data_IF_368854406797
#
_entry.id   IF_368854406797
#
_cell.length_a   1.000
_cell.length_b   1.000
_cell.length_c   1.000
_cell.angle_alpha   90.00
_cell.angle_beta   90.00
_cell.angle_gamma   90.00
#
_symmetry.space_group_name_H-M   'P 1'
#
loop_
_entity.id
_entity.type
_entity.pdbx_description
1 polymer ?
#
# COMPACT_ATOMS: atom_id res chain seq x y z
N UNK A 1 -15.92 12.87 1.10
CA UNK A 1 -14.60 13.77 1.29
C UNK A 1 -15.09 15.22 2.06
N UNK A 2 -15.63 16.09 1.14
CA UNK A 2 -16.07 17.53 2.01
C UNK A 2 -16.45 17.97 3.30
N UNK A 3 -17.91 16.98 3.49
CA UNK A 3 -18.40 16.85 4.92
C UNK A 3 -16.70 16.78 6.36
N UNK A 4 -16.19 16.01 6.12
CA UNK A 4 -14.38 15.40 6.73
C UNK A 4 -13.65 16.51 6.57
N UNK A 5 -13.50 17.46 5.36
CA UNK A 5 -12.60 18.32 5.47
C UNK A 5 -13.37 19.44 5.82
N UNK A 6 -14.41 19.69 6.48
CA UNK A 6 -14.58 20.84 6.74
C UNK A 6 -14.58 20.71 8.82
N UNK A 7 -14.75 19.09 9.06
CA UNK A 7 -14.58 19.30 10.47
C UNK A 7 -13.43 19.38 10.65
N UNK A 8 -12.22 18.52 9.83
CA UNK A 8 -10.72 18.77 9.99
C UNK A 8 -10.43 20.76 10.30
N UNK A 9 -10.82 21.36 8.50
CA UNK A 9 -10.70 22.91 9.01
C UNK A 9 -11.21 23.58 10.36
N UNK A 10 -12.33 23.14 10.64
CA UNK A 10 -13.16 23.46 11.90
C UNK A 10 -12.01 23.03 13.14
N UNK A 11 -11.82 22.00 12.97
CA UNK A 11 -10.64 21.53 14.55
C UNK A 11 -9.25 22.21 14.04
N UNK A 12 -8.94 22.86 13.11
CA UNK A 12 -7.41 23.33 13.19
C UNK A 12 -7.81 25.19 13.32
N UNK A 13 -9.22 25.63 13.41
CA UNK A 13 -9.09 27.04 13.83
C UNK A 13 -9.49 27.07 15.20
N UNK A 14 -10.16 25.62 16.14
CA UNK A 14 -9.97 25.93 18.15
C UNK A 14 -8.65 26.15 18.26
N UNK A 15 -8.21 26.76 19.54
CA UNK A 15 -6.86 27.10 20.25
C UNK A 15 -6.39 25.84 19.90
N UNK A 16 -4.69 26.81 19.95
CA UNK A 16 -3.24 26.28 19.48
C UNK A 16 -2.60 26.35 20.39
N UNK A 17 -2.79 26.20 21.24
CA UNK A 17 -2.16 26.29 22.82
C UNK A 17 -1.12 25.13 22.68
N UNK A 18 -1.77 23.84 22.26
CA UNK A 18 -1.18 22.52 22.48
C UNK A 18 -0.66 21.74 20.96
N UNK A 19 0.12 20.98 21.20
CA UNK A 19 0.20 20.42 19.50
C UNK A 19 -0.80 19.28 19.70
N UNK A 20 -0.56 18.88 18.58
CA UNK A 20 -1.87 17.98 18.01
C UNK A 20 -1.43 16.66 17.10
N UNK A 21 -2.17 15.79 17.14
CA UNK A 21 -2.01 14.40 15.91
C UNK A 21 -3.42 14.07 15.86
N UNK A 22 -3.59 14.15 14.01
CA UNK A 22 -4.60 14.35 13.08
C UNK A 22 -5.27 13.42 12.22
N UNK A 23 -5.56 12.34 12.61
CA UNK A 23 -5.53 11.57 11.17
C UNK A 23 -7.05 11.28 10.92
N UNK A 24 -6.83 11.82 9.22
CA UNK A 24 -7.88 11.67 8.29
C UNK A 24 -8.27 10.97 7.56
N UNK A 25 -9.16 9.92 8.05
CA UNK A 25 -9.64 8.83 7.24
C UNK A 25 -10.79 9.48 6.04
N UNK A 26 -10.49 9.62 4.83
CA UNK A 26 -11.54 9.76 3.97
C UNK A 26 -11.51 8.29 3.16
N UNK A 27 -13.15 8.06 3.52
CA UNK A 27 -13.74 6.63 2.61
C UNK A 27 -13.32 6.66 1.22
N UNK A 28 -13.52 7.73 -0.22
CA UNK A 28 -13.44 7.66 -1.27
C UNK A 28 -11.41 7.18 -1.62
N UNK A 29 -11.52 6.82 -2.49
CA UNK A 29 -12.01 6.22 -3.54
C UNK A 29 -12.97 4.81 -3.34
N UNK A 30 -12.83 4.13 -1.89
CA UNK A 30 -13.09 3.11 -2.10
C UNK A 30 -14.71 2.79 -2.75
N UNK A 31 -14.85 1.90 -3.34
CA UNK A 31 -16.20 1.11 -3.69
C UNK A 31 -17.34 1.06 -2.70
N UNK A 32 -18.37 2.02 -3.21
CA UNK A 32 -19.46 1.94 -2.21
C UNK A 32 -20.69 0.36 -2.98
N UNK A 33 -20.52 -0.44 -1.62
CA UNK A 33 -20.72 -1.60 -1.32
C UNK A 33 -22.10 -2.15 -1.98
N UNK A 34 -23.21 -1.39 -1.57
CA UNK A 34 -24.06 -1.22 -1.89
C UNK A 34 -24.91 -1.08 -3.44
N UNK A 35 -24.19 -0.40 -4.08
CA UNK A 35 -23.78 0.07 -5.05
C UNK A 35 -22.70 -1.00 -6.06
N UNK A 36 -22.11 -1.52 -5.88
CA UNK A 36 -20.84 -1.89 -6.41
C UNK A 36 -20.33 -1.33 -7.52
N UNK A 37 -20.06 -0.37 -7.35
CA UNK A 37 -19.24 1.23 -7.93
C UNK A 37 -18.36 1.92 -7.42
N UNK A 38 -17.35 2.44 -7.58
CA UNK A 38 -16.99 3.69 -7.29
C UNK A 38 -17.99 4.68 -7.41
N UNK A 39 -18.31 5.94 -6.69
CA UNK A 39 -19.25 7.36 -7.14
C UNK A 39 -18.46 8.50 -6.62
N UNK A 40 -18.61 9.35 -8.27
CA UNK A 40 -17.63 10.46 -8.20
C UNK A 40 -17.97 11.47 -7.25
N UNK A 41 -18.10 12.50 -7.23
CA UNK A 41 -18.74 13.90 -6.60
C UNK A 41 -19.57 14.09 -8.10
N UNK A 42 -20.75 14.84 -7.96
CA UNK A 42 -21.39 15.15 -9.29
C UNK A 42 -20.60 15.85 -10.46
N UNK A 43 -20.64 15.96 -11.33
CA UNK A 43 -19.82 16.23 -12.82
C UNK A 43 -18.18 15.93 -12.70
N UNK A 44 -17.50 14.96 -11.40
CA UNK A 44 -16.54 14.86 -11.40
C UNK A 44 -16.27 13.71 -12.63
N UNK A 45 -16.91 12.78 -12.86
CA UNK A 45 -16.45 11.72 -13.69
C UNK A 45 -16.75 12.05 -15.00
N UNK A 46 -17.27 13.13 -15.50
CA UNK A 46 -17.38 12.96 -16.76
C UNK A 46 -16.33 14.29 -17.28
N UNK A 47 -15.59 15.03 -15.91
CA UNK A 47 -14.09 15.30 -16.63
C UNK A 47 -13.41 14.43 -16.95
N UNK A 48 -13.62 13.30 -16.63
CA UNK A 48 -12.33 11.96 -16.39
C UNK A 48 -12.82 11.11 -17.47
N UNK A 49 -13.61 11.51 -18.25
CA UNK A 49 -14.56 10.25 -19.42
C UNK A 49 -13.78 9.54 -20.31
N UNK A 50 -12.04 10.22 -20.44
CA UNK A 50 -11.49 9.44 -21.29
C UNK A 50 -9.81 9.42 -20.31
N UNK A 51 -10.21 8.65 -19.05
CA UNK A 51 -8.77 8.58 -18.63
C UNK A 51 -7.75 8.01 -18.70
N UNK A 52 -6.30 8.22 -18.47
CA UNK A 52 -5.42 7.75 -18.38
C UNK A 52 -5.62 6.00 -18.10
N UNK A 53 -5.10 5.16 -18.43
CA UNK A 53 -5.71 4.02 -18.32
C UNK A 53 -3.46 3.28 -18.10
N UNK A 54 -3.82 2.96 -16.59
CA UNK A 54 -2.80 2.10 -16.60
C UNK A 54 -2.14 1.11 -16.96
N UNK A 55 -1.13 1.12 -17.36
CA UNK A 55 0.02 -0.11 -18.32
C UNK A 55 -0.38 -1.66 -17.84
N UNK A 56 -1.06 -2.06 -16.43
CA UNK A 56 -1.09 -3.06 -15.68
C UNK A 56 -2.63 -3.62 -16.23
N UNK A 57 -3.58 -2.72 -16.54
CA UNK A 57 -4.93 -3.05 -16.54
C UNK A 57 -5.41 -3.40 -17.57
N UNK A 58 -5.19 -2.98 -18.63
CA UNK A 58 -5.11 -3.08 -20.62
C UNK A 58 -5.02 -4.58 -20.74
N UNK A 59 -3.76 -5.27 -20.31
CA UNK A 59 -3.61 -7.07 -20.41
C UNK A 59 -5.11 -7.77 -20.19
N UNK A 60 -5.69 -7.01 -19.01
CA UNK A 60 -6.68 -8.34 -18.10
C UNK A 60 -7.82 -7.83 -18.32
N UNK A 61 -8.74 -8.62 -18.23
CA UNK A 61 -10.37 -8.15 -18.06
C UNK A 61 -10.59 -7.75 -16.77
N UNK A 62 -10.87 -7.07 -16.42
CA UNK A 62 -11.74 -6.27 -15.22
C UNK A 62 -12.66 -5.26 -14.90
N UNK A 63 -13.13 -4.51 -13.81
CA UNK A 63 -14.35 -3.76 -14.46
C UNK A 63 -13.73 -2.05 -14.24
N UNK A 64 -11.89 -1.62 -14.34
CA UNK A 64 -11.27 -0.36 -14.64
C UNK A 64 -12.30 0.90 -15.75
N UNK A 65 -12.81 -0.04 -17.01
CA UNK A 65 -13.35 1.03 -17.90
C UNK A 65 -14.33 1.51 -17.11
N UNK A 66 -15.10 0.96 -16.84
CA UNK A 66 -17.03 1.40 -15.67
C UNK A 66 -16.03 2.34 -14.70
N UNK A 67 -15.26 1.94 -14.01
CA UNK A 67 -14.76 2.91 -12.72
C UNK A 67 -13.76 3.51 -12.69
N UNK A 68 -12.98 3.99 -13.91
CA UNK A 68 -12.11 4.49 -13.83
C UNK A 68 -11.91 6.23 -13.74
N UNK A 69 -13.67 6.42 -14.77
CA UNK A 69 -14.10 7.80 -14.45
C UNK A 69 -14.22 8.57 -13.60
N UNK A 70 -14.88 7.50 -12.68
CA UNK A 70 -15.47 7.93 -10.89
C UNK A 70 -14.69 7.83 -10.10
N UNK A 71 -13.15 6.73 -10.20
CA UNK A 71 -12.01 6.82 -9.26
C UNK A 71 -11.53 8.13 -9.55
N UNK A 72 -10.89 8.28 -10.82
CA UNK A 72 -10.28 9.68 -10.84
C UNK A 72 -11.52 10.98 -10.41
N UNK A 73 -12.34 11.03 -10.06
CA UNK A 73 -13.22 11.65 -10.14
C UNK A 73 -12.74 12.51 -8.36
N UNK A 74 -13.26 11.03 -7.96
CA UNK A 74 -12.91 11.20 -6.11
C UNK A 74 -11.69 11.70 -5.95
N UNK A 75 -10.46 11.07 -6.68
CA UNK A 75 -9.13 11.45 -6.57
C UNK A 75 -9.08 13.08 -6.68
N UNK A 76 -9.77 13.82 -7.93
CA UNK A 76 -9.19 15.07 -7.87
C UNK A 76 -10.44 15.73 -6.73
N UNK A 77 -11.29 15.70 -6.42
CA UNK A 77 -11.64 15.93 -5.40
C UNK A 77 -11.02 15.91 -4.35
N UNK A 78 -10.33 14.62 -3.55
CA UNK A 78 -9.28 14.53 -2.39
C UNK A 78 -7.89 15.49 -2.26
N UNK A 79 -8.07 15.60 -3.85
CA UNK A 79 -6.94 16.43 -4.07
C UNK A 79 -7.28 18.06 -3.80
N UNK A 80 -8.50 18.41 -3.96
CA UNK A 80 -8.58 20.19 -3.85
C UNK A 80 -8.79 19.94 -2.39
N UNK A 81 -9.52 18.89 -1.71
CA UNK A 81 -10.13 19.15 -0.30
C UNK A 81 -8.09 19.12 0.69
N UNK A 82 -7.75 18.45 -0.34
CA UNK A 82 -6.05 18.29 0.90
C UNK A 82 -5.66 19.90 0.62
N UNK A 83 -5.52 20.82 -0.53
CA UNK A 83 -5.31 21.54 -0.70
C UNK A 83 -5.94 22.68 0.74
N UNK A 84 -7.19 22.74 0.38
CA UNK A 84 -8.14 23.16 1.58
C UNK A 84 -7.46 22.93 2.75
N UNK A 85 -7.41 22.07 3.41
CA UNK A 85 -6.33 21.91 4.66
C UNK A 85 -5.06 22.24 4.75
N UNK A 86 -4.10 22.61 3.44
CA UNK A 86 -3.28 23.04 3.81
C UNK A 86 -3.30 24.64 3.44
N UNK A 87 -4.69 25.15 3.07
CA UNK A 87 -4.29 26.73 2.87
C UNK A 87 -5.20 26.81 4.43
N UNK A 88 -5.42 26.26 5.35
CA UNK A 88 -6.08 26.48 5.96
C UNK A 88 -4.72 26.50 7.70
N UNK A 89 -3.87 25.33 7.08
CA UNK A 89 -2.73 25.42 8.19
C UNK A 89 -2.24 26.61 7.91
N UNK A 90 -2.13 27.22 6.44
CA UNK A 90 -1.28 28.61 6.16
C UNK A 90 -1.94 29.67 6.68
N UNK A 91 -3.02 29.94 6.62
CA UNK A 91 -3.75 30.83 7.32
C UNK A 91 -3.47 31.07 8.41
N UNK A 92 -3.56 30.08 9.23
CA UNK A 92 -3.59 29.62 11.04
C UNK A 92 -1.83 29.98 10.94
N UNK A 93 -1.16 30.05 10.51
CA UNK A 93 0.56 29.99 10.72
C UNK A 93 0.19 28.71 11.42
N UNK A 94 0.28 27.64 11.00
CA UNK A 94 0.56 26.79 11.74
C UNK A 94 1.25 25.47 11.08
N UNK A 95 1.21 25.67 9.20
CA UNK A 95 1.89 25.00 8.38
C UNK A 95 3.42 24.69 8.69
N UNK A 96 4.21 25.74 8.49
CA UNK A 96 5.99 25.30 8.99
C UNK A 96 5.99 24.72 10.39
N UNK A 97 5.41 24.10 11.33
CA UNK A 97 5.06 23.65 12.12
C UNK A 97 4.45 22.02 12.24
N UNK A 98 3.43 21.91 10.91
CA UNK A 98 3.11 20.85 11.26
C UNK A 98 3.23 19.81 10.43
N UNK A 99 3.90 18.58 10.60
CA UNK A 99 4.22 17.29 9.67
C UNK A 99 3.12 16.91 8.67
N UNK A 100 2.83 17.20 7.72
CA UNK A 100 1.55 16.77 6.58
C UNK A 100 1.68 15.25 6.36
N UNK A 101 1.30 14.11 6.24
CA UNK A 101 1.66 12.98 5.72
C UNK A 101 0.76 12.32 4.83
N UNK A 102 0.35 12.63 3.65
CA UNK A 102 -0.46 11.93 2.95
C UNK A 102 -0.25 10.10 2.42
N UNK A 103 -1.24 8.86 2.51
CA UNK A 103 -0.77 7.64 2.25
C UNK A 103 -2.44 7.10 1.65
N UNK A 104 -2.70 6.15 1.66
CA UNK A 104 -3.37 5.08 1.22
C UNK A 104 -3.27 3.84 1.90
N UNK A 105 -4.34 2.89 2.43
CA UNK A 105 -4.40 1.55 2.96
C UNK A 105 -4.17 0.81 2.47
N UNK A 106 -4.51 0.79 1.07
CA UNK A 106 -4.03 -0.34 0.11
C UNK A 106 -4.12 0.85 -1.57
N UNK A 107 -4.12 -0.14 -2.61
CA UNK A 107 -4.34 0.43 -3.81
C UNK A 107 -5.47 -0.44 -4.54
N UNK A 108 -5.96 0.06 -5.99
CA UNK A 108 -6.95 -0.58 -6.25
C UNK A 108 -6.87 -1.44 -7.47
N UNK A 109 -6.37 -2.35 -8.01
CA UNK A 109 -6.62 -3.06 -9.29
C UNK A 109 -7.44 -3.87 -10.05
N UNK A 110 -8.68 -3.09 -9.81
CA UNK A 110 -10.07 -3.17 -10.38
C UNK A 110 -10.33 -4.61 -11.07
N UNK A 111 -10.29 -5.39 -10.41
CA UNK A 111 -10.53 -6.90 -10.38
C UNK A 111 -10.24 -7.71 -11.71
N UNK A 112 -8.50 -6.86 -11.86
CA UNK A 112 -8.30 -7.60 -12.67
C UNK A 112 -7.10 -8.74 -12.19
N UNK A 113 -6.48 -9.03 -11.12
CA UNK A 113 -6.12 -10.04 -10.23
C UNK A 113 -6.61 -11.11 -9.84
N UNK A 114 -8.05 -10.59 -8.99
CA UNK A 114 -8.90 -11.55 -8.59
C UNK A 114 -10.13 -10.86 -8.61
N UNK A 115 -11.56 -11.63 -7.94
CA UNK A 115 -12.77 -11.70 -8.02
C UNK A 115 -13.07 -10.06 -7.18
N UNK A 116 -12.10 -9.40 -6.35
CA UNK A 116 -12.02 -8.14 -5.93
C UNK A 116 -11.13 -7.45 -6.19
N UNK A 117 -11.60 -6.09 -5.37
CA UNK A 117 -10.13 -5.02 -6.17
C UNK A 117 -9.26 -4.62 -5.42
N UNK A 118 -8.74 -5.42 -4.77
CA UNK A 118 -7.72 -5.54 -3.75
C UNK A 118 -7.64 -7.06 -3.26
N UNK A 119 -6.75 -7.39 -2.44
CA UNK A 119 -6.33 -8.58 -1.10
C UNK A 119 -5.52 -9.33 -2.33
N UNK A 120 -4.48 -8.97 -2.99
CA UNK A 120 -3.91 -9.69 -3.91
C UNK A 120 -2.48 -9.22 -3.79
N UNK A 121 -1.35 -9.82 -3.64
CA UNK A 121 -0.20 -9.28 -3.60
C UNK A 121 0.87 -8.68 -4.97
N UNK A 122 0.11 -8.30 -6.06
CA UNK A 122 0.18 -7.41 -6.67
C UNK A 122 0.57 -5.84 -6.63
N UNK A 123 1.34 -5.10 -7.47
CA UNK A 123 1.45 -3.69 -6.69
C UNK A 123 0.47 -3.17 -7.01
N UNK A 124 -0.25 -3.13 -7.85
CA UNK A 124 -1.72 -2.82 -8.52
C UNK A 124 -2.75 -2.85 -6.74
N UNK A 125 -2.60 -3.76 -6.05
CA UNK A 125 -2.90 -3.81 -4.44
C UNK A 125 -2.51 -3.07 -3.61
N UNK A 126 -1.00 -3.71 -3.37
CA UNK A 126 -0.21 -3.47 -2.38
C UNK A 126 0.94 -1.92 -2.05
N UNK A 127 0.88 -1.64 -3.73
CA UNK A 127 1.98 -0.64 -3.77
C UNK A 127 0.72 1.42 -3.57
N UNK A 128 1.45 1.71 -2.16
CA UNK A 128 0.49 2.92 -2.40
C UNK A 128 1.63 4.34 -2.54
N UNK A 129 0.57 5.58 -1.99
CA UNK A 129 1.35 6.82 -2.22
C UNK A 129 1.22 6.31 -1.47
N UNK A 130 2.92 7.31 -0.52
CA UNK A 130 3.21 8.06 0.64
C UNK A 130 4.27 9.00 0.26
N UNK A 131 3.31 10.12 0.53
CA UNK A 131 4.15 11.51 0.66
C UNK A 131 3.85 12.43 1.88
N UNK A 132 5.21 13.34 2.25
CA UNK A 132 5.92 13.33 3.80
C UNK A 132 5.96 15.30 3.44
N UNK A 133 5.14 16.16 4.05
CA UNK A 133 6.11 17.67 3.87
C UNK A 133 6.21 18.08 5.16
N UNK A 134 6.89 18.36 5.65
CA UNK A 134 6.61 19.49 7.48
C UNK A 134 8.03 19.53 7.55
N UNK A 135 8.32 19.65 8.69
CA UNK A 135 9.72 19.86 9.80
C UNK A 135 10.37 18.98 9.67
N UNK A 136 11.73 18.70 9.03
CA UNK A 136 12.54 17.56 8.85
C UNK A 136 12.13 17.16 7.14
N UNK A 137 11.07 17.15 6.99
CA UNK A 137 10.59 16.58 5.07
C UNK A 137 10.86 17.88 4.19
N UNK A 138 11.66 18.56 4.67
CA UNK A 138 11.93 19.95 3.51
C UNK A 138 12.52 20.32 2.54
N UNK A 139 12.80 18.23 1.87
CA UNK A 139 13.25 18.07 0.32
C UNK A 139 12.58 17.61 -0.24
N UNK A 140 12.84 18.16 -1.58
CA UNK A 140 12.10 17.38 -2.88
C UNK A 140 12.67 16.18 -2.73
N UNK A 141 12.53 15.28 -2.22
CA UNK A 141 13.68 13.84 -2.28
C UNK A 141 12.09 12.67 -2.76
N UNK A 142 13.10 11.59 -3.80
CA UNK A 142 12.50 10.08 -3.26
C UNK A 142 13.40 9.45 -3.33
N UNK A 143 12.89 8.58 -2.13
CA UNK A 143 12.88 7.22 -1.43
C UNK A 143 13.27 6.24 -1.71
N UNK A 144 13.73 5.83 -2.92
CA UNK A 144 13.38 4.34 -3.47
C UNK A 144 13.17 3.16 -2.48
N UNK A 145 13.95 2.75 -1.41
CA UNK A 145 14.14 1.94 -0.84
C UNK A 145 12.40 1.76 -0.06
N UNK A 146 12.48 0.16 -0.14
CA UNK A 146 10.99 0.07 0.33
C UNK A 146 10.69 0.47 1.56
N UNK A 147 9.75 0.58 1.79
CA UNK A 147 8.63 0.93 3.25
C UNK A 147 7.11 0.42 3.39
N UNK A 148 6.87 0.12 4.20
CA UNK A 148 5.86 -0.93 4.82
C UNK A 148 5.31 0.42 5.12
N UNK A 149 3.66 0.06 5.51
CA UNK A 149 2.73 0.90 6.38
C UNK A 149 3.20 1.33 7.67
N UNK A 150 3.38 -0.04 8.13
CA UNK A 150 4.39 -0.39 9.70
C UNK A 150 5.15 0.52 10.10
N UNK A 151 6.08 1.35 9.22
CA UNK A 151 7.12 1.93 9.33
C UNK A 151 6.55 3.25 9.33
N UNK A 152 5.59 3.80 9.31
CA UNK A 152 4.87 4.74 9.51
C UNK A 152 5.18 5.66 11.02
N UNK A 153 4.42 4.62 11.39
CA UNK A 153 4.60 5.33 13.35
C UNK A 153 5.93 5.75 13.84
N UNK A 154 6.55 4.88 13.81
CA UNK A 154 7.98 4.85 13.93
C UNK A 154 8.83 5.83 13.43
N UNK A 155 8.56 6.15 12.72
CA UNK A 155 8.61 7.24 11.17
C UNK A 155 8.74 8.73 12.07
N UNK A 156 7.43 8.64 12.06
CA UNK A 156 6.25 9.98 12.53
C UNK A 156 7.14 9.89 14.57
N UNK A 157 6.97 8.97 15.07
CA UNK A 157 7.51 9.26 16.51
C UNK A 157 9.13 10.23 16.26
N UNK A 158 10.02 9.54 15.77
CA UNK A 158 11.32 9.60 15.98
C UNK A 158 11.14 11.32 14.90
N UNK A 159 10.21 11.44 13.86
CA UNK A 159 10.40 12.45 13.12
C UNK A 159 10.26 13.90 14.20
N UNK A 160 9.32 13.68 15.39
CA UNK A 160 8.83 14.57 16.49
C UNK A 160 10.01 14.30 18.00
N UNK A 161 11.10 13.66 17.90
CA UNK A 161 11.51 13.33 18.93
C UNK A 161 10.95 12.61 19.71
N UNK A 162 9.71 11.61 19.87
CA UNK A 162 9.25 10.77 20.96
C UNK A 162 10.37 9.24 20.77
N UNK A 163 10.46 8.65 21.62
CA UNK A 163 11.30 7.15 21.81
C UNK A 163 10.24 6.44 21.41
N UNK A 164 10.49 5.31 19.70
CA UNK A 164 9.72 4.48 19.50
C UNK A 164 9.54 3.32 20.43
N UNK A 165 8.57 3.14 21.06
CA UNK A 165 8.51 1.41 21.54
C UNK A 165 8.94 0.27 20.94
N UNK A 166 9.76 -0.72 22.13
CA UNK A 166 10.42 -1.63 21.03
C UNK A 166 9.08 -2.52 20.46
N UNK A 167 8.19 -2.72 20.51
CA UNK A 167 6.92 -3.18 20.57
C UNK A 167 6.48 -3.16 18.71
N UNK A 168 6.92 -2.40 18.29
CA UNK A 168 6.78 -1.65 17.16
C UNK A 168 7.42 -2.40 16.30
N UNK A 169 6.77 -3.32 15.57
CA UNK A 169 7.18 -4.13 14.29
C UNK A 169 8.20 -3.64 13.18
N UNK A 170 8.19 -2.49 13.09
CA UNK A 170 8.29 -1.15 12.02
C UNK A 170 9.35 -0.62 12.47
N UNK A 171 10.13 0.10 11.21
CA UNK A 171 11.57 0.91 11.23
C UNK A 171 11.02 2.47 10.98
N UNK A 172 12.23 3.37 11.43
CA UNK A 172 11.82 4.63 11.17
C UNK A 172 12.56 4.71 10.13
N UNK A 173 11.62 5.43 9.00
CA UNK A 173 12.57 5.54 8.19
C UNK A 173 13.55 7.26 7.62
N UNK A 174 13.63 7.54 9.04
CA UNK A 174 14.01 8.80 8.75
C UNK A 174 15.77 9.04 8.11
N UNK A 175 16.38 8.03 8.56
CA UNK A 175 17.57 7.62 7.95
C UNK A 175 17.51 7.73 6.87
N UNK A 176 16.64 7.14 5.83
CA UNK A 176 16.60 7.39 4.57
C UNK A 176 16.78 8.46 3.55
N UNK A 177 15.96 9.31 4.39
CA UNK A 177 15.94 11.00 4.11
C UNK A 177 17.71 11.74 3.80
N UNK A 178 18.70 11.20 4.78
CA UNK A 178 20.19 11.25 4.28
C UNK A 178 20.72 10.57 3.96
N UNK A 179 20.29 9.35 2.89
CA UNK A 179 20.76 8.26 1.67
C UNK A 179 21.42 7.30 2.73
N UNK A 180 21.38 7.15 4.29
CA UNK A 180 21.86 5.60 5.33
C UNK A 180 21.06 4.84 5.05
N UNK A 181 21.11 3.58 4.09
CA UNK A 181 20.98 2.71 4.27
C UNK A 181 21.31 1.48 4.56
N UNK A 182 22.40 1.19 5.79
CA UNK A 182 23.02 0.80 6.68
C UNK A 182 22.03 -0.18 7.31
N UNK A 183 21.79 -1.15 7.37
CA UNK A 183 20.86 -2.01 8.19
C UNK A 183 19.53 -2.09 7.89
N UNK A 184 19.05 -1.36 6.86
CA UNK A 184 18.00 -1.38 5.82
C UNK A 184 17.42 -2.62 5.36
N UNK A 185 16.71 -3.88 5.36
CA UNK A 185 16.07 -4.30 4.79
C UNK A 185 16.12 -4.49 3.55
N UNK A 186 15.30 -2.91 3.16
CA UNK A 186 14.88 -3.15 1.86
C UNK A 186 14.04 -4.70 1.22
N UNK A 187 12.81 -5.04 1.92
CA UNK A 187 11.97 -5.80 1.57
C UNK A 187 11.01 -5.62 2.41
N UNK A 188 9.51 -6.06 1.94
CA UNK A 188 8.46 -5.49 2.04
C UNK A 188 7.75 -7.31 2.30
N UNK A 189 7.18 -7.58 3.45
CA UNK A 189 6.46 -8.86 4.30
C UNK A 189 4.59 -8.30 3.78
N UNK A 190 3.76 -9.61 3.15
CA UNK A 190 2.52 -8.86 2.83
C UNK A 190 2.02 -10.13 3.19
N UNK A 191 0.83 -10.29 3.99
CA UNK A 191 -0.91 -11.63 4.80
C UNK A 191 -1.74 -10.79 3.81
N UNK A 192 -2.11 -11.72 3.17
CA UNK A 192 -3.56 -11.34 2.39
C UNK A 192 -4.25 -12.64 2.98
N UNK A 193 -5.33 -11.98 3.35
CA UNK A 193 -6.42 -12.58 4.09
C UNK A 193 -8.32 -12.04 3.58
N UNK A 194 -9.27 -12.40 3.72
CA UNK A 194 -10.49 -13.03 3.35
C UNK A 194 -10.83 -13.76 1.77
N UNK A 195 -9.73 -12.91 0.54
CA UNK A 195 -9.68 -13.85 -1.11
C UNK A 195 -9.18 -14.69 -0.73
N UNK A 196 -7.95 -14.84 0.29
CA UNK A 196 -6.72 -16.47 0.22
C UNK A 196 -6.48 -15.93 1.36
N UNK A 197 -5.93 -17.62 2.01
CA UNK A 197 -4.33 -17.53 2.90
C UNK A 197 -3.38 -17.46 2.17
N UNK A 198 -2.96 -16.11 1.74
CA UNK A 198 -1.84 -16.10 1.16
C UNK A 198 -0.43 -15.44 2.16
N UNK A 199 0.76 -15.61 2.21
CA UNK A 199 2.30 -14.93 2.20
C UNK A 199 3.19 -14.28 0.93
N UNK A 200 3.01 -13.47 0.96
CA UNK A 200 4.15 -12.96 -0.12
C UNK A 200 5.58 -12.23 0.71
N UNK A 201 6.40 -11.88 0.02
CA UNK A 201 7.79 -11.47 0.26
C UNK A 201 8.03 -9.79 -1.12
N UNK A 202 8.00 -9.05 -1.00
CA UNK A 202 8.54 -7.83 -2.23
C UNK A 202 9.96 -6.90 -1.25
N UNK A 203 10.89 -7.95 -2.29
CA UNK A 203 12.03 -7.01 -2.89
C UNK A 203 11.99 -6.23 -3.88
N UNK A 204 13.43 -5.40 -3.42
CA UNK A 204 13.88 -4.42 -4.63
C UNK A 204 13.43 -5.09 -6.18
N UNK A 205 13.66 -6.11 -6.49
CA UNK A 205 13.57 -7.08 -7.87
C UNK A 205 12.49 -8.08 -7.95
N UNK A 206 12.42 -8.98 -7.16
CA UNK A 206 11.52 -9.75 -7.02
C UNK A 206 10.35 -10.01 -6.10
N UNK A 207 9.08 -10.28 -6.75
CA UNK A 207 7.55 -10.54 -5.71
C UNK A 207 7.78 -11.72 -5.57
N UNK A 208 7.30 -12.58 -4.42
CA UNK A 208 7.11 -14.43 -4.45
C UNK A 208 5.97 -14.22 -3.35
N UNK A 209 4.94 -14.75 -3.98
CA UNK A 209 3.47 -15.36 -3.19
C UNK A 209 3.43 -16.84 -2.71
N UNK A 210 2.76 -17.11 -1.93
CA UNK A 210 2.61 -18.38 -1.68
C UNK A 210 1.10 -18.73 -1.03
N UNK A 211 0.22 -19.51 -1.40
CA UNK A 211 -0.63 -19.63 -1.17
C UNK A 211 -1.97 -21.03 -0.41
N UNK A 212 -2.47 -20.89 0.66
CA UNK A 212 -2.82 -22.02 1.37
C UNK A 212 -4.53 -22.83 0.71
N UNK A 213 -3.68 -23.60 -0.18
CA UNK A 213 -5.55 -23.58 -1.06
C UNK A 213 -6.44 -24.42 -0.36
N UNK A 214 -6.04 -25.47 1.08
CA UNK A 214 -6.98 -25.88 1.58
C UNK A 214 -7.50 -25.12 3.03
N UNK A 215 -7.54 -23.85 2.98
CA UNK A 215 -7.82 -22.60 3.81
C UNK A 215 -9.06 -22.11 3.34
N UNK A 216 -9.16 -21.25 4.29
CA UNK A 216 -10.58 -20.30 3.59
C UNK A 216 -9.97 -18.50 4.29
N UNK A 217 -9.88 -17.60 3.17
CA UNK A 217 -9.34 -16.73 3.79
C UNK A 217 -10.14 -15.68 5.01
N UNK A 218 -11.28 -16.01 4.88
CA UNK A 218 -12.46 -15.24 6.26
C UNK A 218 -12.53 -16.17 7.44
N UNK A 219 -12.12 -17.47 7.11
CA UNK A 219 -12.09 -18.12 8.92
C UNK A 219 -10.82 -18.61 9.14
N UNK A 220 -9.58 -18.01 8.28
CA UNK A 220 -8.09 -18.99 8.59
C UNK A 220 -6.98 -17.92 8.59
N UNK A 221 -6.62 -17.47 9.78
CA UNK A 221 -5.65 -16.87 10.13
C UNK A 221 -4.42 -16.81 8.82
N UNK A 222 -3.91 -18.43 9.23
CA UNK A 222 -2.90 -18.95 8.50
C UNK A 222 -2.79 -19.86 8.69
N UNK A 223 -1.49 -20.53 7.94
CA UNK A 223 -1.62 -22.44 7.51
C UNK A 223 0.17 -22.94 8.19
N UNK A 224 -0.41 -23.97 8.14
CA UNK A 224 1.42 -24.83 8.45
C UNK A 224 1.47 -25.13 7.11
N UNK A 225 0.95 -25.40 6.12
CA UNK A 225 1.03 -25.50 4.45
C UNK A 225 1.12 -24.39 3.76
N UNK A 226 1.65 -23.92 2.48
CA UNK A 226 1.15 -23.40 1.58
C UNK A 226 1.86 -24.17 0.50
N UNK A 227 1.58 -23.79 -0.71
CA UNK A 227 1.63 -23.82 -2.19
C UNK A 227 2.65 -22.68 -2.73
N UNK A 228 3.38 -22.74 -3.15
CA UNK A 228 3.99 -21.68 -4.40
C UNK A 228 2.76 -21.23 -5.50
N UNK A 229 2.61 -19.84 -5.62
CA UNK A 229 0.92 -19.45 -6.16
C UNK A 229 1.88 -18.73 -7.37
N UNK A 230 2.66 -17.52 -7.18
CA UNK A 230 3.15 -16.31 -7.84
C UNK A 230 4.76 -16.11 -7.58
N UNK A 231 5.24 -15.48 -8.83
CA UNK A 231 6.59 -15.37 -8.72
C UNK A 231 6.73 -14.24 -9.94
N UNK A 232 7.19 -13.18 -9.60
CA UNK A 232 7.15 -11.94 -10.63
C UNK A 232 8.84 -11.33 -10.62
N UNK A 233 9.40 -10.92 -11.54
CA UNK A 233 10.64 -10.29 -11.79
C UNK A 233 10.35 -8.54 -12.02
N UNK A 234 10.10 -7.81 -10.97
CA UNK A 234 9.37 -6.60 -11.17
C UNK A 234 10.47 -5.36 -11.72
N UNK A 235 11.69 -5.98 -12.04
CA UNK A 235 12.87 -5.26 -13.42
C UNK A 235 12.75 -5.30 -14.46
N UNK A 236 12.18 -6.89 -14.87
CA UNK A 236 11.90 -7.02 -16.13
C UNK A 236 10.55 -6.71 -16.87
N UNK A 237 9.56 -6.96 -15.79
CA UNK A 237 7.46 -7.21 -16.00
C UNK A 237 7.54 -6.31 -14.45
N UNK A 238 7.57 -4.64 -14.17
CA UNK A 238 6.97 -4.26 -13.33
C UNK A 238 5.31 -4.33 -13.36
N UNK A 239 4.80 -4.34 -14.54
CA UNK A 239 3.10 -4.68 -14.34
C UNK A 239 2.45 -6.25 -14.13
N UNK A 240 3.68 -7.15 -13.72
CA UNK A 240 3.44 -8.16 -13.48
C UNK A 240 2.92 -9.67 -14.06
N UNK A 241 3.21 -9.13 -15.54
CA UNK A 241 1.91 -9.75 -16.53
C UNK A 241 2.47 -10.97 -16.74
N UNK A 242 3.59 -11.75 -16.32
CA UNK A 242 3.94 -12.78 -16.49
C UNK A 242 4.26 -13.81 -15.14
N UNK A 243 3.52 -14.68 -14.90
CA UNK A 243 3.79 -15.91 -13.37
C UNK A 243 4.96 -16.44 -13.73
N UNK A 244 5.91 -16.26 -13.08
CA UNK A 244 7.18 -17.02 -13.44
C UNK A 244 7.41 -18.14 -12.17
N UNK A 245 5.97 -18.28 -11.33
CA UNK A 245 6.04 -19.93 -10.44
C UNK A 245 6.26 -20.98 -11.15
N UNK A 246 6.76 -22.00 -10.41
CA UNK A 246 7.18 -23.09 -11.59
C UNK A 246 7.78 -23.32 -12.32
N UNK A 247 8.33 -22.37 -12.95
CA UNK A 247 9.63 -22.43 -14.02
C UNK A 247 10.56 -22.62 -13.67
N UNK A 248 11.28 -24.34 -14.75
CA UNK A 248 12.46 -24.48 -14.78
C UNK A 248 13.89 -23.48 -13.95
N UNK A 249 13.16 -22.25 -15.29
CA UNK A 249 15.10 -21.44 -15.22
C UNK A 249 14.46 -20.70 -14.20
N UNK A 250 13.77 -20.60 -13.32
CA UNK A 250 13.75 -19.23 -12.08
C UNK A 250 13.55 -20.36 -11.04
N UNK A 251 13.73 -21.58 -10.85
CA UNK A 251 13.74 -22.57 -9.60
C UNK A 251 14.77 -22.39 -8.54
N UNK A 252 15.90 -22.04 -9.02
CA UNK A 252 17.21 -21.54 -7.79
C UNK A 252 16.53 -20.10 -6.79
N UNK A 253 15.76 -19.24 -7.98
CA UNK A 253 15.33 -17.92 -7.39
C UNK A 253 14.25 -17.99 -6.53
N UNK A 254 13.80 -19.04 -6.63
CA UNK A 254 11.99 -19.23 -6.10
C UNK A 254 12.22 -20.14 -4.72
N UNK A 255 13.26 -20.54 -4.66
CA UNK A 255 14.43 -21.38 -3.66
C UNK A 255 14.73 -20.70 -2.66
N UNK A 256 15.35 -19.43 -2.98
CA UNK A 256 15.94 -18.20 -2.22
C UNK A 256 14.51 -17.02 -1.71
N UNK A 257 13.87 -16.93 -2.31
CA UNK A 257 12.38 -16.17 -1.85
C UNK A 257 11.44 -16.95 -1.00
N UNK A 258 11.79 -17.85 -1.37
CA UNK A 258 10.94 -19.32 -0.35
C UNK A 258 11.29 -19.38 0.80
N UNK A 259 12.87 -19.55 1.22
CA UNK A 259 13.54 -19.51 2.44
C UNK A 259 13.51 -18.26 2.96
N UNK A 260 13.75 -17.12 2.21
CA UNK A 260 13.47 -15.96 2.95
C UNK A 260 12.35 -15.26 3.20
N UNK A 261 11.46 -16.07 2.44
CA UNK A 261 9.96 -15.65 2.77
C UNK A 261 9.27 -16.57 4.61
N UNK A 262 10.25 -17.95 4.66
CA UNK A 262 10.27 -18.57 6.05
C UNK A 262 10.78 -17.60 7.22
N UNK A 263 11.99 -17.24 6.65
CA UNK A 263 12.25 -16.50 7.61
C UNK A 263 11.53 -15.43 8.24
N UNK A 264 10.78 -14.57 7.35
CA UNK A 264 10.08 -13.39 7.50
C UNK A 264 8.76 -13.60 8.11
N UNK A 265 8.03 -14.67 7.85
CA UNK A 265 6.90 -15.39 9.01
C UNK A 265 7.51 -15.59 10.40
N UNK A 266 8.53 -16.44 10.41
CA UNK A 266 9.11 -16.58 11.74
C UNK A 266 9.63 -15.37 13.01
N UNK A 267 9.86 -14.08 11.64
CA UNK A 267 10.23 -12.71 12.29
C UNK A 267 9.19 -11.61 13.19
N UNK A 268 8.01 -12.25 11.86
CA UNK A 268 6.52 -11.48 12.66
C UNK A 268 5.83 -12.67 13.49
N UNK A 269 6.64 -13.41 14.26
CA UNK A 269 6.05 -14.38 15.02
C UNK A 269 4.95 -15.59 14.67
N UNK A 270 5.16 -15.63 13.55
CA UNK A 270 3.93 -17.27 12.50
C UNK A 270 5.35 -18.23 12.79
N UNK A 271 4.40 -19.45 12.67
CA UNK A 271 4.72 -20.26 12.61
C UNK A 271 5.71 -20.82 11.29
N UNK A 272 6.84 -21.23 11.33
CA UNK A 272 7.74 -21.87 10.10
C UNK A 272 6.59 -22.51 8.78
N UNK A 273 5.94 -22.21 7.72
CA UNK A 273 5.71 -23.35 7.68
C UNK A 273 6.16 -23.93 6.22
N UNK A 274 5.76 -25.20 6.04
CA UNK A 274 5.79 -26.21 4.94
C UNK A 274 5.20 -25.28 3.69
N UNK A 275 6.59 -25.32 2.76
CA UNK A 275 5.93 -24.73 1.16
C UNK A 275 6.40 -25.31 0.36
N UNK A 276 5.44 -26.58 -0.47
CA UNK A 276 5.69 -26.76 -1.30
C UNK A 276 6.10 -26.17 -2.92
N UNK A 277 7.20 -26.38 -3.74
CA UNK A 277 6.47 -25.65 -5.16
C UNK A 277 5.69 -25.75 -6.14
N UNK A 278 5.29 -25.35 -6.59
CA UNK A 278 4.55 -24.68 -7.77
C UNK A 278 4.53 -26.30 -8.79
N UNK A 279 3.08 -27.17 -8.92
CA UNK A 279 3.24 -28.45 -9.69
C UNK A 279 3.16 -27.68 -11.43
N UNK A 280 4.37 -27.72 -12.24
CA UNK A 280 4.72 -27.30 -13.49
C UNK A 280 3.24 -26.53 -14.33
N UNK A 281 3.14 -25.21 -14.60
CA UNK A 281 2.38 -25.16 -15.33
C UNK A 281 3.71 -25.39 -17.28
N UNK A 282 3.49 -26.42 -17.98
CA UNK A 282 4.17 -26.58 -18.76
C UNK A 282 3.95 -25.38 -19.54
#
# INVERSE_FOLDING_TARGET
VDALTERVIRFLRRDRNRPFFLFVSYLEPHQQNDMNRMVAPEGYSAKYANPFIPHDLRPFPGDWQQQLPDYYGCIARIDECLGRILDALRELRLFDNTIVMFLSDHACHFRTRNQEYKRSCHEGSVRIPLIVQGPRFNRSLVVPELVSIVDVAPTLLDAVGIPIPDEMQGKSAMPLLERRIDGWRNEVFIQISESQVARAIRTERWKYCVVAPDKHGSRDPDSDVYVEYQMYDLFADPYELVNLAGRAEYRDIAVQLRERLKERMAEVGERVPEIHPARFYP
#
